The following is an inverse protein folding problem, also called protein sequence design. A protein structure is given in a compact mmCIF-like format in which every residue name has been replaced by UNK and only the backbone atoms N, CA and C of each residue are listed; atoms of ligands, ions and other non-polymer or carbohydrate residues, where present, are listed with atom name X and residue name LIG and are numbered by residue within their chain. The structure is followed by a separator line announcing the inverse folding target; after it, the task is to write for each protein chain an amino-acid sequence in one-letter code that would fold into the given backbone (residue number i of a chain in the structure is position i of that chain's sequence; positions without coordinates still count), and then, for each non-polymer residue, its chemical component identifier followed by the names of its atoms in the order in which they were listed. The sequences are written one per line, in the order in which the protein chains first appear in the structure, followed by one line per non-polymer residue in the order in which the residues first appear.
data_IF_324167308081
#
_entry.id   IF_324167308081
#
_cell.length_a   1.000
_cell.length_b   1.000
_cell.length_c   1.000
_cell.angle_alpha   90.00
_cell.angle_beta   90.00
_cell.angle_gamma   90.00
#
_symmetry.space_group_name_H-M   'P 1'
#
loop_
_entity.id
_entity.type
_entity.pdbx_description
1 polymer ?
#
# COMPACT_ATOMS: atom_id res chain seq x y z
N UNK A 1 -2.98 -5.66 8.55
CA UNK A 1 -3.96 -3.96 8.17
C UNK A 1 -4.27 -3.92 6.79
N UNK A 2 -4.01 -4.27 6.12
CA UNK A 2 -4.70 -4.56 4.79
C UNK A 2 -5.51 -5.73 4.86
N UNK A 3 -5.11 -6.41 5.33
CA UNK A 3 -6.38 -7.97 5.64
C UNK A 3 -7.38 -7.52 6.06
N UNK A 4 -7.14 -6.07 7.53
CA UNK A 4 -8.93 -5.45 7.83
C UNK A 4 -9.47 -4.75 7.11
N UNK A 5 -8.81 -3.78 5.99
CA UNK A 5 -9.38 -3.21 5.01
C UNK A 5 -9.93 -3.55 3.97
N UNK A 6 -9.60 -5.08 3.37
CA UNK A 6 -9.96 -6.17 2.67
C UNK A 6 -11.32 -6.45 2.74
N UNK A 7 -11.25 -6.84 4.51
CA UNK A 7 -12.57 -7.56 4.98
C UNK A 7 -13.81 -6.55 5.57
N UNK A 8 -13.43 -5.01 4.99
CA UNK A 8 -14.41 -4.22 5.63
C UNK A 8 -15.00 -3.49 3.90
N UNK A 9 -14.66 -3.73 3.11
CA UNK A 9 -15.06 -3.50 1.99
C UNK A 9 -13.78 -2.58 1.09
N UNK A 10 -13.09 -2.24 1.33
CA UNK A 10 -11.96 -1.40 0.74
C UNK A 10 -10.94 -2.32 0.22
N UNK A 11 -10.11 -1.84 -0.92
CA UNK A 11 -9.21 -2.67 -1.97
C UNK A 11 -7.83 -1.97 -1.64
N UNK A 12 -7.09 -2.96 -0.52
CA UNK A 12 -5.89 -2.16 -0.05
C UNK A 12 -4.58 -2.64 -0.82
N UNK A 13 -3.58 -1.31 -1.56
CA UNK A 13 -2.53 -1.67 -1.57
C UNK A 13 -1.41 -1.18 -0.95
N UNK A 14 -0.22 -2.12 -1.40
CA UNK A 14 0.89 -1.48 -0.20
C UNK A 14 2.03 -1.75 -1.41
N UNK A 15 3.14 -0.47 -0.62
CA UNK A 15 4.31 -0.39 -1.39
C UNK A 15 5.29 0.06 -0.49
N UNK A 16 6.44 -0.32 -0.56
CA UNK A 16 7.36 -0.46 0.25
C UNK A 16 7.78 0.91 0.33
N UNK A 17 8.83 1.23 1.21
CA UNK A 17 9.29 2.19 1.37
C UNK A 17 10.99 2.52 0.16
N UNK A 18 11.56 1.22 -0.03
CA UNK A 18 12.33 0.56 -1.01
C UNK A 18 11.79 1.05 -2.48
N UNK A 19 10.46 0.58 -2.95
CA UNK A 19 9.87 0.61 -4.11
C UNK A 19 9.37 1.99 -4.55
N UNK A 20 9.18 2.79 -3.53
CA UNK A 20 9.15 3.75 -3.86
C UNK A 20 9.90 4.89 -4.23
N UNK A 21 11.11 4.81 -3.23
CA UNK A 21 12.85 5.61 -3.61
C UNK A 21 13.09 5.28 -5.22
N UNK A 22 12.92 3.83 -5.51
CA UNK A 22 13.41 3.68 -6.70
C UNK A 22 12.98 4.17 -7.96
N UNK A 23 11.03 4.41 -7.53
CA UNK A 23 10.49 5.03 -8.59
C UNK A 23 10.54 6.41 -8.56
N UNK A 24 11.05 7.12 -7.35
CA UNK A 24 11.57 8.59 -7.81
C UNK A 24 13.27 8.80 -8.19
N UNK A 25 14.03 7.76 -8.01
CA UNK A 25 15.21 7.90 -8.18
C UNK A 25 16.41 8.24 -7.16
N UNK A 26 15.46 7.67 -5.96
CA UNK A 26 16.23 8.07 -4.66
C UNK A 26 17.14 6.70 -4.08
N UNK A 27 18.08 6.87 -3.41
CA UNK A 27 19.20 5.77 -2.69
C UNK A 27 18.02 5.38 -2.04
N UNK A 28 17.52 3.90 -1.90
CA UNK A 28 16.95 3.29 -0.20
C UNK A 28 18.43 3.05 0.78
N UNK A 29 18.18 3.38 1.61
CA UNK A 29 18.98 3.19 2.84
C UNK A 29 18.15 1.49 3.31
N UNK A 30 19.30 0.46 3.41
CA UNK A 30 19.69 -0.78 4.03
C UNK A 30 18.34 -1.20 4.94
N UNK A 31 17.77 -0.21 5.66
CA UNK A 31 16.59 -0.59 6.28
C UNK A 31 15.20 0.03 5.63
N UNK A 32 14.98 -0.05 4.37
CA UNK A 32 14.25 0.47 3.60
C UNK A 32 12.63 -0.87 3.52
N UNK A 33 13.15 -1.73 3.51
CA UNK A 33 12.19 -3.06 4.22
C UNK A 33 11.33 -3.31 5.05
N UNK A 34 12.01 -2.51 6.18
CA UNK A 34 11.24 -2.28 7.36
C UNK A 34 9.89 -1.62 7.60
N UNK A 35 9.81 -0.91 6.31
CA UNK A 35 8.69 0.07 6.20
C UNK A 35 8.19 0.23 4.95
N UNK A 36 6.24 0.58 5.18
CA UNK A 36 6.08 0.67 3.78
C UNK A 36 4.92 1.71 4.22
N UNK A 37 3.32 2.36 2.99
CA UNK A 37 2.91 2.74 2.90
C UNK A 37 1.47 1.72 2.63
N UNK A 38 0.24 1.96 2.86
CA UNK A 38 -0.83 1.32 2.63
C UNK A 38 -1.77 2.37 2.26
N UNK A 39 -2.55 2.54 1.30
CA UNK A 39 -3.42 3.14 0.26
C UNK A 39 -4.49 1.97 0.27
N UNK A 40 -5.65 2.77 0.55
CA UNK A 40 -6.95 1.84 0.29
C UNK A 40 -8.24 2.64 -0.63
N UNK A 41 -8.52 2.32 -1.80
CA UNK A 41 -10.10 2.26 -2.25
C UNK A 41 -11.35 2.28 -2.23
N UNK A 42 -12.40 3.10 -1.39
CA UNK A 42 -13.72 2.15 -0.92
C UNK A 42 -14.02 1.67 -2.11
N UNK A 43 -14.54 0.29 -2.22
CA UNK A 43 -15.48 -0.48 -2.94
C UNK A 43 -16.82 0.26 -3.04
N UNK A 44 -17.06 0.88 -3.41
CA UNK A 44 -18.73 0.84 -3.06
C UNK A 44 -19.22 -0.78 -4.36
N UNK A 45 -20.20 -0.67 -3.50
CA UNK A 45 -21.07 -1.96 -3.74
C UNK A 45 -22.13 -1.44 -4.60
N UNK A 46 -21.86 -1.17 -5.87
CA UNK A 46 -22.93 -0.46 -7.08
C UNK A 46 -23.52 -2.57 -6.70
N UNK A 47 -24.78 -2.45 -6.17
CA UNK A 47 -25.50 -3.51 -6.47
C UNK A 47 -26.61 -3.24 -7.65
N UNK A 48 -25.82 -4.56 -8.63
CA UNK A 48 -26.35 -4.47 -9.64
C UNK A 48 -27.70 -6.06 -9.47
#
# INVERSE_FOLDING_TARGET
APEWLAAHGWAPSTVTRAELAAAYGRPSDDDATAGGFVTAVRQSSTLR
#
